data_IF_935536062621
#
_entry.id   IF_935536062621
#
_cell.length_a   1.000
_cell.length_b   1.000
_cell.length_c   1.000
_cell.angle_alpha   90.00
_cell.angle_beta   90.00
_cell.angle_gamma   90.00
#
_symmetry.space_group_name_H-M   'P 1'
#
loop_
_entity.id
_entity.type
_entity.pdbx_description
1 polymer ?
#
# COMPACT_ATOMS: atom_id res chain seq x y z
N UNK A 1 -24.36 -33.45 -11.03
CA UNK A 1 -24.54 -31.95 -10.93
C UNK A 1 -22.89 -32.14 -10.25
N UNK A 2 -22.17 -31.83 -11.27
CA UNK A 2 -20.64 -31.89 -11.48
C UNK A 2 -19.96 -30.56 -11.13
N UNK A 3 -19.29 -30.15 -10.00
CA UNK A 3 -18.77 -28.67 -9.64
C UNK A 3 -17.13 -29.14 -10.33
N UNK A 4 -16.98 -27.98 -11.20
CA UNK A 4 -15.36 -28.08 -11.92
C UNK A 4 -14.69 -26.61 -10.98
N UNK A 5 -13.73 -27.49 -10.71
CA UNK A 5 -12.82 -26.70 -9.32
C UNK A 5 -11.91 -25.57 -10.30
N UNK A 6 -11.78 -24.54 -10.30
CA UNK A 6 -10.50 -23.35 -10.63
C UNK A 6 -9.41 -23.50 -10.00
N UNK A 7 -9.06 -24.18 -10.61
CA UNK A 7 -7.28 -24.15 -10.21
C UNK A 7 -6.59 -22.28 -10.91
N UNK A 8 -6.68 -21.40 -10.37
CA UNK A 8 -5.66 -20.52 -10.05
C UNK A 8 -4.24 -20.71 -10.36
N UNK A 9 -3.70 -20.07 -11.68
CA UNK A 9 -2.56 -20.14 -12.41
C UNK A 9 -1.55 -19.79 -11.14
N UNK A 10 -0.52 -20.36 -10.40
CA UNK A 10 0.61 -19.75 -9.66
C UNK A 10 1.52 -18.35 -10.70
N UNK A 11 1.31 -17.11 -9.92
CA UNK A 11 2.45 -16.22 -10.40
C UNK A 11 3.52 -16.94 -11.21
N UNK A 12 3.90 -16.54 -12.00
CA UNK A 12 5.61 -16.79 -12.39
C UNK A 12 6.28 -15.32 -11.99
N UNK A 13 6.92 -15.82 -10.95
CA UNK A 13 7.89 -15.01 -10.56
C UNK A 13 9.20 -15.51 -11.39
N UNK A 14 9.60 -14.74 -12.14
CA UNK A 14 10.79 -14.33 -12.57
C UNK A 14 11.62 -13.86 -11.55
N UNK A 15 12.20 -14.77 -11.01
CA UNK A 15 13.39 -14.32 -10.25
C UNK A 15 14.68 -13.35 -11.21
N UNK A 16 14.48 -12.31 -11.32
CA UNK A 16 15.53 -11.41 -12.32
C UNK A 16 16.71 -11.11 -11.17
N UNK A 17 17.61 -12.33 -11.29
CA UNK A 17 18.99 -11.80 -10.49
C UNK A 17 19.66 -10.52 -10.40
N UNK A 18 19.31 -8.93 -9.90
CA UNK A 18 20.45 -8.40 -9.93
C UNK A 18 21.50 -8.27 -8.95
N UNK A 19 22.08 -8.62 -10.40
CA UNK A 19 23.92 -8.55 -9.53
C UNK A 19 24.16 -7.03 -9.35
N UNK A 20 24.85 -6.96 -8.50
CA UNK A 20 25.18 -5.45 -8.26
C UNK A 20 26.29 -5.13 -9.26
N UNK A 21 26.64 -6.20 -9.30
CA UNK A 21 28.42 -6.19 -10.35
C UNK A 21 28.30 -6.68 -11.54
N UNK A 22 28.68 -5.78 -13.00
CA UNK A 22 28.72 -6.30 -13.59
C UNK A 22 29.36 -7.92 -13.73
N UNK A 23 29.07 -9.37 -14.97
CA UNK A 23 29.79 -10.05 -14.99
C UNK A 23 30.70 -10.19 -16.24
N UNK A 24 30.50 -8.87 -16.90
CA UNK A 24 31.78 -8.59 -17.93
C UNK A 24 32.76 -7.67 -17.67
N UNK A 25 32.94 -6.85 -17.27
CA UNK A 25 33.74 -5.35 -16.86
C UNK A 25 33.54 -5.34 -15.48
N UNK A 26 33.03 -5.58 -14.24
CA UNK A 26 33.36 -5.88 -12.69
C UNK A 26 32.77 -4.60 -12.25
N UNK A 27 32.16 -3.47 -13.35
CA UNK A 27 31.37 -2.38 -12.80
C UNK A 27 29.92 -2.03 -12.51
N UNK A 28 29.67 -1.26 -11.61
CA UNK A 28 28.70 -0.87 -10.19
C UNK A 28 27.81 -0.47 -11.33
N UNK A 29 26.46 -0.92 -11.34
CA UNK A 29 25.44 -0.61 -11.35
C UNK A 29 24.68 0.85 -10.98
N UNK A 30 23.95 1.44 -11.43
CA UNK A 30 23.28 2.77 -11.19
C UNK A 30 22.38 3.17 -11.96
N UNK A 31 21.18 3.63 -11.06
CA UNK A 31 19.68 4.22 -11.56
C UNK A 31 19.86 5.17 -12.12
N UNK A 32 19.62 5.33 -13.54
CA UNK A 32 19.60 6.73 -14.42
C UNK A 32 18.19 6.49 -15.14
N UNK A 33 17.58 7.69 -14.60
CA UNK A 33 15.52 7.90 -14.98
C UNK A 33 14.66 6.63 -14.91
N UNK A 34 14.60 5.75 -15.86
CA UNK A 34 13.78 4.85 -15.58
C UNK A 34 14.64 3.33 -16.03
N UNK A 35 16.02 3.22 -15.94
CA UNK A 35 16.77 2.52 -16.60
C UNK A 35 18.16 2.02 -15.09
N UNK A 36 18.32 0.65 -15.59
CA UNK A 36 19.45 0.42 -14.59
C UNK A 36 20.73 0.23 -15.06
N UNK A 37 21.91 0.70 -15.17
CA UNK A 37 23.04 0.59 -15.75
C UNK A 37 24.14 0.26 -15.71
N UNK A 38 25.20 -0.39 -15.54
CA UNK A 38 26.47 -0.86 -15.63
C UNK A 38 27.38 0.55 -16.22
N UNK A 39 27.85 1.38 -15.23
CA UNK A 39 28.63 2.37 -15.30
C UNK A 39 29.80 2.45 -16.42
N UNK A 40 30.21 1.15 -16.63
CA UNK A 40 31.71 0.93 -17.15
C UNK A 40 31.53 0.18 -18.30
N UNK A 41 30.34 -0.18 -18.60
CA UNK A 41 30.41 -0.81 -19.74
C UNK A 41 28.94 -0.47 -20.80
N UNK A 42 28.17 0.66 -20.24
CA UNK A 42 26.65 0.58 -20.48
C UNK A 42 25.63 -0.09 -20.85
N UNK A 43 25.85 -1.48 -20.30
CA UNK A 43 25.06 -2.64 -20.35
C UNK A 43 23.73 -1.72 -19.33
N UNK A 44 22.23 -1.95 -19.76
CA UNK A 44 21.42 -1.77 -19.57
C UNK A 44 20.75 -3.44 -19.14
N UNK A 45 20.39 -2.98 -17.74
CA UNK A 45 19.98 -4.50 -16.86
C UNK A 45 18.54 -4.73 -16.53
N UNK A 46 17.98 -3.18 -16.48
CA UNK A 46 16.31 -3.42 -16.38
C UNK A 46 16.07 -1.70 -16.90
N UNK A 47 15.28 -1.93 -17.47
CA UNK A 47 14.00 -0.67 -18.31
C UNK A 47 12.67 -0.69 -17.30
N UNK A 48 12.42 0.11 -17.35
CA UNK A 48 11.14 0.49 -16.72
C UNK A 48 10.95 0.75 -15.16
N UNK A 49 12.27 1.31 -14.66
CA UNK A 49 12.24 1.53 -13.40
C UNK A 49 10.99 2.42 -12.42
N UNK A 50 9.81 2.14 -12.15
CA UNK A 50 8.45 2.97 -11.81
C UNK A 50 8.87 3.47 -10.08
N UNK A 51 9.13 4.42 -9.76
CA UNK A 51 8.62 5.05 -8.89
C UNK A 51 7.43 4.46 -8.22
N UNK A 52 7.51 4.07 -6.66
CA UNK A 52 6.41 3.76 -6.16
C UNK A 52 6.00 4.57 -5.23
N UNK A 53 6.91 5.52 -4.85
CA UNK A 53 6.74 6.90 -4.19
C UNK A 53 5.50 7.54 -3.99
N UNK A 54 5.21 8.65 -3.49
CA UNK A 54 4.05 9.46 -3.38
C UNK A 54 3.68 10.17 -4.68
N UNK A 55 2.50 9.87 -4.84
CA UNK A 55 2.25 10.38 -6.47
C UNK A 55 2.64 12.06 -6.43
N UNK A 56 2.76 11.54 -7.20
CA UNK A 56 3.97 13.44 -7.77
C UNK A 56 3.38 14.14 -9.02
N UNK A 57 2.01 13.86 -9.35
CA UNK A 57 0.74 14.92 -9.45
C UNK A 57 0.33 15.57 -8.68
N UNK A 58 0.69 17.26 -9.32
CA UNK A 58 0.30 18.04 -7.99
C UNK A 58 -0.67 18.92 -8.99
N UNK A 59 -1.73 19.10 -8.04
CA UNK A 59 -2.91 20.24 -8.68
C UNK A 59 -3.06 21.26 -7.97
N UNK A 60 -3.71 22.42 -8.76
CA UNK A 60 -3.09 24.06 -7.73
C UNK A 60 -4.24 24.19 -6.39
N UNK A 61 -4.97 23.13 -6.04
CA UNK A 61 -5.86 22.87 -4.27
C UNK A 61 -5.16 21.50 -3.85
N UNK A 62 -4.16 21.30 -4.08
CA UNK A 62 -3.42 20.50 -3.21
C UNK A 62 -2.53 21.24 -2.00
N UNK A 63 -3.34 21.13 -0.71
CA UNK A 63 -2.34 22.10 0.56
C UNK A 63 -1.16 21.21 0.66
N UNK A 64 -1.27 21.13 2.28
CA UNK A 64 0.25 20.96 2.87
C UNK A 64 0.20 19.24 2.54
N UNK A 65 -0.85 18.52 2.21
CA UNK A 65 -0.92 16.98 2.16
C UNK A 65 -1.12 16.62 0.65
N UNK A 66 -0.43 16.03 -0.15
CA UNK A 66 -0.87 15.57 -1.77
C UNK A 66 -1.48 13.88 -1.68
N UNK A 67 -1.06 13.26 -0.84
CA UNK A 67 -2.02 12.24 -0.25
C UNK A 67 -2.77 11.84 -0.58
N UNK A 68 -3.61 11.90 -2.20
CA UNK A 68 -5.16 10.77 -2.34
C UNK A 68 -4.64 9.55 -2.09
N UNK A 69 -3.80 8.61 -2.23
CA UNK A 69 -3.81 7.60 -1.49
C UNK A 69 -3.26 7.36 -0.01
N UNK A 70 -4.47 6.66 0.71
CA UNK A 70 -4.22 6.57 2.63
C UNK A 70 -3.08 6.34 2.82
N UNK A 71 -3.25 6.00 3.70
CA UNK A 71 -1.75 5.11 4.84
C UNK A 71 -0.85 4.01 4.01
N UNK A 72 -0.19 4.24 3.86
CA UNK A 72 0.44 3.27 3.28
C UNK A 72 0.82 1.68 3.75
N UNK A 73 0.26 0.38 3.09
CA UNK A 73 0.17 -0.59 3.70
C UNK A 73 1.58 -1.28 4.35
N UNK A 74 1.56 -2.07 5.60
CA UNK A 74 2.26 -2.68 6.38
C UNK A 74 2.49 -3.58 7.01
N UNK A 75 3.21 -4.64 6.70
CA UNK A 75 3.01 -6.31 7.05
C UNK A 75 3.33 -6.30 8.95
N UNK A 76 3.58 -5.09 9.14
CA UNK A 76 3.39 -5.05 10.92
C UNK A 76 2.40 -4.99 11.70
N UNK A 77 1.06 -4.45 10.98
CA UNK A 77 -0.11 -4.72 11.13
C UNK A 77 -1.05 -5.98 10.66
N UNK A 78 -1.90 -6.40 11.69
CA UNK A 78 -2.74 -7.89 11.27
C UNK A 78 -3.64 -7.57 10.17
N UNK A 79 -3.90 -6.85 9.31
CA UNK A 79 -4.77 -6.51 8.33
C UNK A 79 -3.66 -5.73 6.98
N UNK A 80 -2.27 -5.88 7.07
CA UNK A 80 -1.67 -4.59 6.14
C UNK A 80 -1.66 -3.29 6.24
N UNK A 81 -2.97 -2.66 7.34
CA UNK A 81 -3.18 -1.23 7.38
C UNK A 81 -4.84 -1.63 6.22
N UNK A 82 -4.96 -2.30 5.83
CA UNK A 82 -6.61 -2.27 5.24
C UNK A 82 -7.89 -1.81 6.42
N UNK A 83 -7.71 -1.34 7.55
CA UNK A 83 -8.79 -1.42 8.10
C UNK A 83 -8.54 0.43 8.48
N UNK A 84 -10.15 0.70 8.51
CA UNK A 84 -9.97 2.26 8.14
C UNK A 84 -10.73 3.01 9.85
N UNK A 85 -10.43 3.72 10.33
CA UNK A 85 -11.51 4.80 11.60
C UNK A 85 -12.75 5.52 10.83
N UNK A 86 -13.60 5.14 11.83
CA UNK A 86 -14.48 6.66 11.69
C UNK A 86 -14.07 8.08 12.49
N UNK A 87 -13.70 8.81 12.49
CA UNK A 87 -13.47 9.74 12.84
C UNK A 87 -14.24 10.71 13.56
N UNK A 88 -14.11 11.56 14.83
CA UNK A 88 -15.07 11.58 15.94
C UNK A 88 -15.77 13.17 16.30
N UNK A 89 -14.86 14.62 15.99
CA UNK A 89 -15.37 15.80 16.09
C UNK A 89 -15.31 15.97 14.90
N UNK A 90 -14.81 16.08 13.68
CA UNK A 90 -14.95 17.06 12.66
C UNK A 90 -15.39 16.00 11.27
N UNK A 91 -15.54 16.37 9.99
CA UNK A 91 -15.39 15.77 9.32
C UNK A 91 -14.07 16.10 8.05
N UNK A 92 -14.05 15.51 6.78
CA UNK A 92 -12.85 15.61 6.26
C UNK A 92 -12.71 17.02 5.96
N UNK A 93 -13.93 17.97 5.65
CA UNK A 93 -13.23 19.44 5.30
C UNK A 93 -13.43 20.16 6.54
N UNK A 94 -13.11 19.85 7.51
CA UNK A 94 -12.52 20.36 8.87
C UNK A 94 -14.35 21.02 9.64
N UNK A 95 -15.80 20.74 8.93
CA UNK A 95 -16.73 21.24 9.87
C UNK A 95 -16.68 20.20 11.35
N UNK A 96 -17.35 21.32 12.35
CA UNK A 96 -17.73 20.34 13.21
C UNK A 96 -19.07 19.82 12.74
N UNK A 97 -19.09 18.39 12.95
CA UNK A 97 -20.57 17.42 13.17
C UNK A 97 -21.62 18.17 13.77
N UNK A 98 -22.67 18.26 13.66
CA UNK A 98 -24.10 18.44 13.97
C UNK A 98 -24.22 16.93 15.56
N UNK A 99 -25.03 17.80 16.19
CA UNK A 99 -26.20 16.18 17.24
C UNK A 99 -26.32 15.37 16.63
N UNK A 100 -27.24 15.16 15.28
CA UNK A 100 -28.22 13.76 14.77
C UNK A 100 -26.90 13.45 14.08
N UNK A 101 -25.97 13.97 12.84
CA UNK A 101 -24.72 13.22 12.39
C UNK A 101 -23.93 12.40 13.44
N UNK A 102 -23.47 13.14 14.84
CA UNK A 102 -22.67 12.30 15.81
C UNK A 102 -23.38 11.44 16.10
N UNK A 103 -24.53 11.05 16.18
CA UNK A 103 -25.35 10.38 17.09
C UNK A 103 -25.50 8.80 15.76
N UNK A 104 -25.35 9.57 14.49
CA UNK A 104 -25.47 8.38 13.09
C UNK A 104 -24.24 7.77 13.05
N UNK A 105 -22.97 8.57 12.89
CA UNK A 105 -21.63 8.17 13.25
C UNK A 105 -21.11 7.26 14.59
N UNK A 106 -21.98 7.65 15.78
CA UNK A 106 -21.70 6.83 17.03
C UNK A 106 -22.30 5.22 16.37
N UNK A 107 -23.63 5.33 15.77
CA UNK A 107 -23.98 3.91 15.03
C UNK A 107 -23.35 3.12 14.38
N UNK A 108 -22.75 3.67 12.94
CA UNK A 108 -21.78 3.37 12.34
C UNK A 108 -20.15 2.54 13.06
N UNK A 109 -19.59 3.61 13.68
CA UNK A 109 -18.30 3.08 14.59
C UNK A 109 -18.52 1.95 15.40
N UNK A 110 -19.65 1.37 16.00
CA UNK A 110 -20.24 0.40 16.44
C UNK A 110 -20.26 -0.66 15.83
N UNK A 111 -21.27 -0.48 14.82
CA UNK A 111 -20.94 -1.69 13.52
C UNK A 111 -19.67 -2.28 12.75
N UNK A 112 -19.17 -0.60 12.79
CA UNK A 112 -16.88 -1.25 12.20
C UNK A 112 -16.47 -1.88 13.07
N UNK A 113 -16.80 -1.74 14.59
CA UNK A 113 -16.26 -2.42 15.41
C UNK A 113 -16.44 -3.96 15.83
N UNK A 114 -17.78 -4.38 15.40
CA UNK A 114 -18.14 -5.40 15.16
C UNK A 114 -18.02 -6.12 14.02
N UNK A 115 -17.46 -5.73 12.88
CA UNK A 115 -17.50 -6.15 11.69
C UNK A 115 -15.92 -6.45 11.39
N UNK A 116 -15.06 -5.35 12.28
CA UNK A 116 -13.72 -5.59 12.09
C UNK A 116 -13.05 -6.96 12.19
N UNK A 117 -13.28 -7.72 13.04
CA UNK A 117 -12.60 -9.05 13.21
C UNK A 117 -13.40 -10.36 12.46
N UNK A 118 -12.85 -10.84 11.91
CA UNK A 118 -13.53 -12.16 11.08
C UNK A 118 -13.57 -13.84 12.17
N UNK A 119 -12.23 -13.19 13.04
CA UNK A 119 -12.00 -14.59 14.32
C UNK A 119 -11.48 -13.87 15.11
N UNK A 120 -11.93 -15.22 16.24
CA UNK A 120 -10.68 -14.78 17.13
C UNK A 120 -9.36 -14.62 17.28
N UNK A 121 -8.57 -15.78 16.43
CA UNK A 121 -7.31 -15.54 15.87
C UNK A 121 -6.53 -14.17 15.30
N UNK A 122 -7.33 -13.74 14.54
CA UNK A 122 -7.50 -12.27 14.09
C UNK A 122 -6.82 -11.55 14.61
N UNK A 123 -8.34 -11.00 15.77
CA UNK A 123 -7.97 -10.19 16.84
C UNK A 123 -7.06 -10.50 17.57
N UNK A 124 -6.60 -11.48 18.28
CA UNK A 124 -5.94 -11.85 19.03
C UNK A 124 -4.39 -11.44 18.51
N UNK A 125 -4.22 -11.16 17.11
CA UNK A 125 -3.45 -10.94 16.10
C UNK A 125 -3.58 -9.38 15.83
N UNK A 126 -4.45 -9.01 16.11
CA UNK A 126 -4.58 -7.18 15.98
C UNK A 126 -4.22 -6.61 17.34
N UNK A 127 -4.33 -7.54 18.28
CA UNK A 127 -3.77 -7.16 19.68
C UNK A 127 -2.61 -7.18 20.08
N UNK A 128 -1.80 -8.43 19.41
CA UNK A 128 -0.68 -8.48 19.75
C UNK A 128 0.04 -7.75 18.53
N UNK A 129 -0.17 -7.43 17.47
CA UNK A 129 0.31 -6.58 16.75
C UNK A 129 0.18 -4.74 16.52
N UNK A 130 -0.64 -4.56 17.51
CA UNK A 130 -0.99 -3.30 17.44
C UNK A 130 0.06 -2.12 17.95
#
# INVERSE_FOLDING_TARGET
>A
MSTTEHTSQAGETTVSSTTDSCPDCGGTVRSQHHERVYTDCGLVVETDNLDRGPEWRSFDDDGETPARTGAPLTVARHDRGLSTEIGHKTDARGSTLTGPKRAQLFRLRREQVRSRFQSKADRNLADGLS
#
